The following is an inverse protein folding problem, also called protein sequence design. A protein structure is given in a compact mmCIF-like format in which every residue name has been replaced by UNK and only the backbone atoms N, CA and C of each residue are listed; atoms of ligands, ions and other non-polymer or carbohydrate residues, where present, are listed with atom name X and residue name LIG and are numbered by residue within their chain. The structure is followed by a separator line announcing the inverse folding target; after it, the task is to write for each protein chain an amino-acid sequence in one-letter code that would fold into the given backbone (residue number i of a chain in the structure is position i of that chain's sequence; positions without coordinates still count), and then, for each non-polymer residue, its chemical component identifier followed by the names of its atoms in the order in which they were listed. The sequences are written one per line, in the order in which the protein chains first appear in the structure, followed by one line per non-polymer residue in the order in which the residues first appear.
data_IF_096290652215
#
_entry.id   IF_096290652215
#
_cell.length_a   1.000
_cell.length_b   1.000
_cell.length_c   1.000
_cell.angle_alpha   90.00
_cell.angle_beta   90.00
_cell.angle_gamma   90.00
#
_symmetry.space_group_name_H-M   'P 1'
#
loop_
_entity.id
_entity.type
_entity.pdbx_description
1 polymer ?
#
# COMPACT_ATOMS: atom_id res chain seq x y z
N UNK A 1 -9.32 -4.50 12.92
CA UNK A 1 -10.22 -4.81 12.12
C UNK A 1 -11.35 -5.64 12.43
N UNK A 2 -12.73 -4.99 12.89
CA UNK A 2 -13.50 -5.85 13.26
C UNK A 2 -14.48 -7.37 12.73
N UNK A 3 -13.88 -7.11 11.21
CA UNK A 3 -14.06 -8.56 10.24
C UNK A 3 -13.27 -9.73 10.82
N UNK A 4 -11.78 -9.14 11.54
CA UNK A 4 -11.08 -10.22 12.11
C UNK A 4 -11.50 -11.14 13.26
N UNK A 5 -12.31 -10.57 14.12
CA UNK A 5 -13.03 -11.02 15.60
C UNK A 5 -14.51 -11.92 15.07
N UNK A 6 -15.16 -11.23 14.35
CA UNK A 6 -16.32 -12.21 13.58
C UNK A 6 -16.49 -13.49 13.43
N UNK A 7 -17.11 -14.38 14.14
CA UNK A 7 -17.18 -15.84 14.27
C UNK A 7 -18.05 -15.63 12.95
N UNK A 8 -18.47 -14.92 12.06
CA UNK A 8 -19.57 -15.29 10.79
C UNK A 8 -18.26 -15.07 9.72
N UNK A 9 -17.34 -14.58 9.88
CA UNK A 9 -16.33 -14.18 8.61
C UNK A 9 -15.18 -14.98 9.31
N UNK A 10 -14.82 -15.40 7.60
CA UNK A 10 -13.33 -16.71 7.74
C UNK A 10 -12.54 -15.51 6.89
N UNK A 11 -11.99 -14.95 7.33
CA UNK A 11 -10.48 -14.39 6.60
C UNK A 11 -9.02 -15.12 6.06
N UNK A 12 -9.32 -15.70 4.42
CA UNK A 12 -8.35 -16.43 4.17
C UNK A 12 -7.66 -15.41 3.06
N UNK A 13 -5.59 -15.45 4.14
CA UNK A 13 -5.11 -14.49 3.52
C UNK A 13 -4.10 -15.41 2.30
N UNK A 14 -3.19 -14.36 1.81
CA UNK A 14 -2.40 -15.29 0.57
C UNK A 14 -3.29 -16.31 -0.46
N UNK A 15 -4.50 -15.79 0.06
CA UNK A 15 -5.52 -16.50 -1.39
C UNK A 15 -5.48 -15.90 -2.81
N UNK A 16 -5.57 -16.65 -4.11
CA UNK A 16 -6.40 -16.20 -5.10
C UNK A 16 -7.21 -16.76 -5.69
N UNK A 17 -8.22 -16.53 -6.16
CA UNK A 17 -9.64 -17.20 -6.19
C UNK A 17 -8.57 -17.74 -7.92
N UNK A 18 -8.98 -19.06 -8.40
CA UNK A 18 -8.36 -19.75 -9.23
C UNK A 18 -9.34 -19.98 -10.66
N UNK A 19 -10.42 -20.74 -10.36
CA UNK A 19 -11.96 -20.69 -10.45
C UNK A 19 -13.33 -20.30 -9.65
N UNK A 20 -13.91 -19.96 -10.34
CA UNK A 20 -15.48 -19.94 -9.92
C UNK A 20 -16.41 -20.73 -11.17
N UNK A 21 -17.11 -21.72 -10.98
CA UNK A 21 -18.24 -22.27 -11.24
C UNK A 21 -19.65 -22.30 -10.84
N UNK A 22 -20.35 -22.51 -11.17
CA UNK A 22 -21.99 -23.10 -10.99
C UNK A 22 -22.74 -21.63 -10.99
N UNK A 23 -23.98 -21.48 -10.73
CA UNK A 23 -24.76 -20.55 -10.93
C UNK A 23 -25.14 -19.61 -9.45
N UNK A 24 -25.85 -18.81 -9.28
CA UNK A 24 -26.45 -17.94 -7.81
C UNK A 24 -27.14 -18.32 -7.29
N UNK A 25 -27.01 -18.78 -5.99
CA UNK A 25 -27.12 -19.62 -5.30
C UNK A 25 -26.49 -20.85 -4.75
N UNK A 26 -25.74 -20.97 -5.38
CA UNK A 26 -24.31 -22.43 -5.99
C UNK A 26 -23.24 -22.34 -6.74
N UNK A 27 -22.76 -21.64 -5.99
CA UNK A 27 -21.49 -21.53 -6.72
C UNK A 27 -20.18 -22.31 -5.84
N UNK A 28 -19.66 -22.90 -6.60
CA UNK A 28 -18.10 -23.53 -6.55
C UNK A 28 -16.59 -22.55 -6.48
N UNK A 29 -16.14 -22.10 -5.32
CA UNK A 29 -15.02 -21.44 -5.83
C UNK A 29 -13.92 -22.39 -5.40
N UNK A 30 -12.92 -22.31 -5.79
CA UNK A 30 -11.41 -23.08 -6.16
C UNK A 30 -10.44 -21.85 -5.60
N UNK A 31 -9.79 -21.89 -4.61
CA UNK A 31 -8.85 -21.03 -4.01
C UNK A 31 -7.32 -21.81 -3.85
N UNK A 32 -6.60 -20.92 -4.46
CA UNK A 32 -4.99 -21.06 -4.21
C UNK A 32 -4.94 -20.29 -3.22
N UNK A 33 -4.16 -21.50 -1.86
CA UNK A 33 -3.10 -20.52 -0.53
C UNK A 33 -2.00 -21.18 -0.59
N UNK A 34 -1.16 -19.52 -1.32
CA UNK A 34 0.13 -19.30 -1.03
C UNK A 34 0.92 -19.56 -0.02
N UNK A 35 1.78 -20.72 0.44
CA UNK A 35 2.84 -20.98 1.13
C UNK A 35 3.17 -19.43 2.26
N UNK A 36 2.83 -19.13 3.61
CA UNK A 36 3.31 -18.44 4.36
C UNK A 36 4.63 -18.37 5.10
N UNK A 37 4.97 -19.73 4.59
CA UNK A 37 6.48 -20.36 5.61
C UNK A 37 6.16 -20.09 6.98
N UNK A 38 4.94 -19.57 7.27
CA UNK A 38 5.31 -19.04 8.59
C UNK A 38 3.94 -20.17 9.73
N UNK A 39 3.86 -20.72 10.82
CA UNK A 39 2.93 -21.60 10.82
C UNK A 39 1.86 -20.29 11.68
N UNK A 40 0.35 -19.99 11.42
CA UNK A 40 0.28 -18.89 11.96
C UNK A 40 -0.57 -18.92 13.29
N UNK A 41 -0.71 -20.07 13.70
CA UNK A 41 -1.27 -20.92 15.21
C UNK A 41 -0.03 -20.22 16.23
N UNK A 42 1.33 -20.90 15.47
CA UNK A 42 2.80 -20.61 16.47
C UNK A 42 2.97 -19.02 16.37
N UNK A 43 2.95 -18.90 15.49
CA UNK A 43 3.34 -17.37 14.66
C UNK A 43 2.99 -16.01 16.77
N UNK A 44 3.70 -15.86 16.79
CA UNK A 44 3.77 -14.79 18.57
C UNK A 44 3.93 -13.07 17.47
N UNK A 45 4.43 -13.00 16.48
CA UNK A 45 4.50 -11.80 15.92
C UNK A 45 5.46 -10.90 16.53
N UNK A 46 6.81 -11.73 17.36
CA UNK A 46 7.52 -10.45 18.23
C UNK A 46 8.76 -9.97 17.56
N UNK A 47 8.40 -10.21 15.78
CA UNK A 47 9.85 -9.30 14.67
C UNK A 47 10.90 -9.84 14.58
N UNK A 48 11.47 -10.80 15.84
CA UNK A 48 13.11 -11.65 15.25
C UNK A 48 13.59 -12.24 14.28
N UNK A 49 12.09 -12.41 13.69
CA UNK A 49 12.63 -13.20 11.95
C UNK A 49 13.22 -12.06 11.14
N UNK A 50 12.80 -10.80 11.10
CA UNK A 50 12.94 -9.74 10.67
C UNK A 50 13.64 -9.00 10.85
N UNK A 51 14.14 -8.69 11.95
CA UNK A 51 15.64 -8.42 12.47
C UNK A 51 16.52 -8.88 12.88
N UNK A 52 16.27 -10.52 12.27
CA UNK A 52 17.87 -11.29 11.21
C UNK A 52 17.88 -11.59 10.62
N UNK A 53 17.12 -11.64 9.74
CA UNK A 53 17.30 -11.62 8.50
C UNK A 53 18.05 -10.55 7.68
N UNK A 54 18.89 -11.58 7.27
CA UNK A 54 20.13 -10.77 6.46
C UNK A 54 19.84 -9.98 5.23
N UNK A 55 18.75 -10.26 4.43
CA UNK A 55 18.51 -10.00 3.14
C UNK A 55 17.32 -9.10 3.39
N UNK A 56 17.86 -7.84 2.46
CA UNK A 56 17.44 -6.66 2.17
C UNK A 56 16.51 -6.52 0.84
N UNK A 57 15.33 -6.28 0.85
CA UNK A 57 13.89 -6.36 -0.38
C UNK A 57 13.41 -4.90 -0.29
N UNK A 58 13.78 -4.64 -1.40
CA UNK A 58 12.66 -2.98 -1.68
C UNK A 58 11.31 -3.08 -1.44
N UNK A 59 10.99 -2.11 -0.53
CA UNK A 59 9.61 -1.98 0.36
C UNK A 59 8.66 -1.52 -0.84
N UNK A 60 7.53 -2.81 -1.56
CA UNK A 60 6.28 -2.27 -2.03
C UNK A 60 5.67 -1.37 -1.17
N UNK A 61 5.19 -1.77 -0.17
CA UNK A 61 4.07 -1.52 0.90
C UNK A 61 4.57 0.07 0.86
N UNK A 62 5.42 0.33 1.41
CA UNK A 62 5.78 1.40 1.13
C UNK A 62 6.89 2.18 0.14
N UNK A 63 6.07 2.16 -0.86
CA UNK A 63 6.24 2.85 -2.35
C UNK A 63 7.40 2.65 -2.68
N UNK A 64 8.45 1.68 -2.36
CA UNK A 64 9.96 1.37 -2.53
C UNK A 64 10.49 2.52 -2.56
N UNK A 65 10.18 3.29 -1.66
CA UNK A 65 10.97 4.26 -0.55
C UNK A 65 12.34 4.01 0.28
N UNK A 66 11.66 2.61 0.90
CA UNK A 66 12.53 1.85 1.68
C UNK A 66 12.87 0.80 1.91
N UNK A 67 13.78 -0.32 2.28
CA UNK A 67 14.13 -1.36 2.59
C UNK A 67 13.54 -2.46 3.31
N UNK A 68 12.78 -3.80 3.00
CA UNK A 68 12.93 -4.51 4.39
C UNK A 68 13.21 -5.57 4.58
N UNK A 69 12.66 -6.40 4.91
CA UNK A 69 13.42 -8.07 4.82
C UNK A 69 12.63 -9.02 3.97
N UNK A 70 13.15 -10.01 3.79
CA UNK A 70 12.36 -11.31 3.22
C UNK A 70 11.28 -11.83 4.13
N UNK A 71 12.06 -12.20 5.60
CA UNK A 71 10.71 -12.48 6.99
C UNK A 71 10.45 -11.28 7.02
N UNK A 72 8.93 -10.93 6.99
CA UNK A 72 8.03 -9.46 7.14
C UNK A 72 7.02 -9.57 7.18
N UNK A 73 6.80 -8.58 8.12
CA UNK A 73 5.19 -8.27 7.93
C UNK A 73 4.81 -6.93 7.12
N UNK A 74 3.66 -6.62 6.33
CA UNK A 74 4.27 -5.33 5.43
C UNK A 74 3.68 -4.02 6.67
N UNK A 75 2.71 -4.00 7.50
CA UNK A 75 2.66 -2.99 8.56
C UNK A 75 2.21 -3.62 9.68
N UNK A 76 2.82 -3.13 10.70
CA UNK A 76 2.49 -3.45 11.96
C UNK A 76 0.55 -3.97 12.63
N UNK A 77 -0.52 -3.44 11.69
CA UNK A 77 -1.31 -3.72 12.08
C UNK A 77 -2.09 -4.90 11.24
N UNK A 78 -1.47 -5.10 10.22
CA UNK A 78 -2.26 -6.54 9.69
C UNK A 78 -2.81 -7.18 10.09
N UNK A 79 -3.31 -7.85 9.17
CA UNK A 79 -4.84 -8.90 9.83
C UNK A 79 -4.81 -10.20 8.37
N UNK A 80 -3.87 -11.54 9.02
CA UNK A 80 -3.56 -11.47 10.67
C UNK A 80 -2.27 -11.37 10.91
N UNK A 81 -2.42 -10.77 12.49
CA UNK A 81 -0.87 -10.17 12.50
C UNK A 81 0.34 -11.59 12.70
N UNK A 82 0.62 -11.62 11.98
CA UNK A 82 1.67 -12.93 11.24
C UNK A 82 2.53 -12.44 10.61
N UNK A 83 3.39 -13.05 10.32
CA UNK A 83 4.95 -13.29 10.11
C UNK A 83 4.57 -13.88 8.48
N UNK A 84 5.54 -13.22 7.48
CA UNK A 84 5.64 -14.21 6.07
C UNK A 84 6.93 -14.45 5.69
N UNK A 85 7.33 -15.51 4.59
CA UNK A 85 8.55 -15.44 3.95
C UNK A 85 8.53 -15.25 2.70
N UNK A 86 8.90 -14.31 2.26
CA UNK A 86 8.65 -13.75 0.42
C UNK A 86 9.79 -14.89 -0.33
N UNK A 87 8.66 -15.21 -0.45
CA UNK A 87 9.37 -16.75 -1.73
C UNK A 87 10.50 -16.58 -2.52
N UNK A 88 10.09 -15.36 -3.40
CA UNK A 88 11.32 -14.94 -4.36
C UNK A 88 12.48 -13.80 -3.75
N UNK A 89 12.85 -13.69 -2.79
CA UNK A 89 13.99 -12.84 -2.06
C UNK A 89 14.31 -13.90 -1.09
N UNK A 90 13.86 -14.94 -0.33
CA UNK A 90 14.21 -15.40 0.85
C UNK A 90 15.16 -16.25 0.50
N UNK A 91 16.59 -16.21 1.22
CA UNK A 91 17.97 -17.20 0.40
C UNK A 91 17.57 -18.54 0.77
N UNK A 92 16.80 -19.12 1.62
CA UNK A 92 16.54 -20.49 2.11
C UNK A 92 15.65 -20.96 1.11
N UNK A 93 14.69 -20.93 0.75
CA UNK A 93 13.48 -21.13 0.24
C UNK A 93 14.52 -20.64 -1.51
N UNK A 94 15.20 -19.91 -2.08
CA UNK A 94 15.57 -19.98 -3.39
C UNK A 94 17.15 -20.88 -3.39
N UNK A 95 18.08 -21.10 -2.31
CA UNK A 95 19.23 -21.28 -2.45
C UNK A 95 19.73 -22.15 -1.22
N UNK A 96 18.58 -22.55 -0.71
CA UNK A 96 18.99 -23.71 0.60
C UNK A 96 19.87 -23.14 2.02
N UNK A 97 20.26 -21.86 1.62
CA UNK A 97 21.82 -20.93 2.33
C UNK A 97 21.45 -20.46 3.24
N UNK A 98 20.22 -20.06 4.00
CA UNK A 98 20.06 -19.32 5.29
C UNK A 98 18.93 -20.51 6.40
N UNK A 99 19.22 -20.18 7.44
CA UNK A 99 18.22 -20.29 8.57
C UNK A 99 18.37 -19.46 9.85
N UNK A 100 18.25 -18.33 9.71
CA UNK A 100 18.52 -17.12 10.64
C UNK A 100 17.42 -17.11 11.39
N UNK A 101 16.40 -16.75 10.44
CA UNK A 101 14.96 -16.81 11.13
C UNK A 101 14.18 -17.90 12.04
N UNK A 102 14.28 -19.43 11.67
CA UNK A 102 14.20 -20.17 12.30
C UNK A 102 15.15 -20.35 13.76
N UNK A 103 15.68 -20.01 13.62
CA UNK A 103 16.61 -20.00 14.93
C UNK A 103 16.81 -19.29 15.58
N UNK A 104 16.14 -17.89 15.54
CA UNK A 104 15.67 -17.22 16.38
C UNK A 104 14.08 -17.03 17.02
N UNK A 105 13.25 -18.23 16.21
CA UNK A 105 12.12 -18.45 16.10
C UNK A 105 11.79 -19.23 17.63
N UNK A 106 11.32 -18.31 18.88
CA UNK A 106 11.51 -19.06 19.75
C UNK A 106 10.30 -20.14 20.24
N UNK A 107 8.96 -19.88 19.28
CA UNK A 107 7.53 -21.53 19.08
C UNK A 107 8.21 -22.22 17.88
N UNK A 108 9.20 -22.14 17.41
CA UNK A 108 9.09 -22.72 15.98
C UNK A 108 8.38 -22.68 14.90
N UNK A 109 7.65 -21.54 14.95
CA UNK A 109 6.93 -20.97 14.06
C UNK A 109 6.97 -21.14 12.28
N UNK A 110 8.31 -21.00 11.92
CA UNK A 110 9.51 -21.38 10.38
C UNK A 110 9.07 -22.66 9.92
N UNK A 111 8.40 -22.35 9.01
CA UNK A 111 8.23 -24.22 7.95
C UNK A 111 8.68 -23.31 6.57
N UNK A 112 9.81 -23.90 6.48
CA UNK A 112 10.07 -24.04 5.04
C UNK A 112 9.52 -24.63 3.53
N UNK A 113 9.30 -25.71 4.01
CA UNK A 113 8.69 -27.08 3.25
C UNK A 113 7.27 -26.40 3.21
N UNK A 114 6.23 -25.67 3.77
CA UNK A 114 5.21 -25.22 3.64
C UNK A 114 4.78 -25.42 1.69
N UNK A 115 3.93 -26.29 1.46
CA UNK A 115 3.39 -26.05 0.14
C UNK A 115 1.88 -25.52 0.04
N UNK A 116 1.63 -25.13 -1.16
CA UNK A 116 0.34 -24.70 -1.47
C UNK A 116 -0.95 -25.45 -1.05
N UNK A 117 -1.98 -25.05 -0.91
CA UNK A 117 -2.91 -25.60 -0.15
C UNK A 117 -3.77 -24.83 -1.33
N UNK A 118 -5.07 -26.12 -2.08
CA UNK A 118 -5.85 -25.98 -2.52
C UNK A 118 -7.00 -26.26 -1.43
N UNK A 119 -8.12 -24.88 -2.28
CA UNK A 119 -9.11 -25.01 -1.19
C UNK A 119 -10.33 -24.85 -2.06
N UNK A 120 -11.51 -25.82 -1.95
CA UNK A 120 -12.94 -25.11 -2.53
C UNK A 120 -14.00 -24.79 -1.41
N UNK A 121 -15.07 -24.02 -1.89
CA UNK A 121 -15.65 -23.47 -1.56
C UNK A 121 -16.86 -23.32 -1.96
N UNK A 122 -18.10 -23.96 -1.00
CA UNK A 122 -19.39 -23.71 -1.55
C UNK A 122 -19.72 -22.48 -0.91
N UNK A 123 -20.51 -21.70 -1.69
CA UNK A 123 -20.96 -20.14 -1.13
C UNK A 123 -22.09 -19.69 -2.30
N UNK A 124 -23.14 -19.43 -1.88
CA UNK A 124 -24.61 -19.02 -2.34
C UNK A 124 -24.33 -17.41 -3.25
N UNK A 125 -23.57 -16.29 -3.22
CA UNK A 125 -23.28 -15.14 -4.01
C UNK A 125 -21.44 -14.96 -3.65
N UNK A 126 -21.42 -14.14 -4.74
CA UNK A 126 -19.73 -14.12 -4.87
C UNK A 126 -20.00 -12.30 -4.90
N UNK A 127 -19.07 -11.65 -3.77
CA UNK A 127 -19.35 -10.03 -4.21
C UNK A 127 -17.95 -9.60 -4.20
N UNK A 128 -17.53 -9.19 -5.85
CA UNK A 128 -15.82 -8.65 -6.07
C UNK A 128 -15.35 -7.48 -5.33
N UNK A 129 -14.72 -7.29 -4.83
CA UNK A 129 -14.40 -5.66 -3.98
C UNK A 129 -12.47 -6.03 -4.28
N UNK A 130 -12.26 -6.04 -5.47
CA UNK A 130 -10.40 -6.47 -5.92
C UNK A 130 -10.20 -4.71 -5.41
N UNK A 131 -10.14 -3.89 -5.85
CA UNK A 131 -10.04 -2.02 -5.09
C UNK A 131 -9.60 -1.87 -6.84
N UNK A 132 -8.76 -0.99 -7.11
CA UNK A 132 -8.21 -0.27 -7.60
C UNK A 132 -6.54 -0.36 -8.02
N UNK A 133 -6.32 -0.51 -9.31
CA UNK A 133 -4.99 0.16 -10.31
C UNK A 133 -4.04 1.46 -9.72
N UNK A 134 -2.95 1.09 -10.21
CA UNK A 134 -1.76 2.44 -10.00
C UNK A 134 -2.34 2.91 -11.88
N UNK A 135 -1.64 4.39 -11.73
CA UNK A 135 -1.23 5.04 -12.91
C UNK A 135 -0.20 4.27 -13.66
N UNK A 136 -0.65 4.19 -15.17
CA UNK A 136 0.79 3.26 -15.53
C UNK A 136 2.06 4.30 -15.86
N UNK A 137 3.36 3.40 -15.57
CA UNK A 137 4.44 4.17 -15.46
C UNK A 137 4.60 5.09 -16.46
N UNK A 138 4.46 4.54 -17.88
CA UNK A 138 4.53 5.85 -18.64
C UNK A 138 3.89 6.94 -18.80
N UNK A 139 2.74 6.86 -17.98
CA UNK A 139 2.18 8.06 -17.91
C UNK A 139 2.74 9.00 -17.03
N UNK A 140 3.39 8.42 -15.78
CA UNK A 140 3.91 8.98 -15.17
C UNK A 140 5.57 9.76 -15.60
N UNK A 141 6.06 8.60 -16.33
CA UNK A 141 7.08 9.60 -17.25
C UNK A 141 6.99 10.65 -17.77
N UNK A 142 6.08 11.20 -18.65
CA UNK A 142 5.58 11.98 -19.50
C UNK A 142 5.74 13.72 -18.36
N UNK A 143 6.05 13.24 -16.76
CA UNK A 143 5.99 14.25 -16.13
C UNK A 143 7.34 14.58 -15.33
N UNK A 144 8.24 13.40 -15.39
CA UNK A 144 9.38 13.71 -15.27
C UNK A 144 9.49 12.13 -14.21
N UNK A 145 8.76 11.56 -13.67
CA UNK A 145 8.44 10.52 -12.32
C UNK A 145 9.26 9.19 -13.04
N UNK A 146 10.04 8.99 -12.42
CA UNK A 146 11.83 7.71 -12.55
C UNK A 146 12.80 8.73 -12.78
N UNK A 147 12.61 9.89 -13.38
CA UNK A 147 13.82 10.88 -13.66
C UNK A 147 14.23 11.32 -12.67
N UNK A 148 13.29 12.50 -12.17
CA UNK A 148 13.92 12.91 -11.22
C UNK A 148 13.24 12.59 -9.85
N UNK A 149 14.24 12.60 -8.47
CA UNK A 149 14.01 12.16 -7.61
C UNK A 149 12.58 12.86 -6.54
N UNK A 150 12.77 13.87 -6.81
CA UNK A 150 11.79 14.83 -6.05
C UNK A 150 10.37 15.08 -6.43
N UNK A 151 9.93 14.14 -8.02
CA UNK A 151 8.47 14.04 -8.42
C UNK A 151 8.33 12.74 -8.15
N UNK A 152 6.71 13.34 -6.86
CA UNK A 152 6.38 11.63 -6.63
C UNK A 152 5.04 12.05 -6.79
N UNK A 153 4.63 10.20 -6.71
CA UNK A 153 3.02 10.15 -6.94
C UNK A 153 2.33 10.75 -5.29
N UNK A 154 1.45 10.56 -5.25
CA UNK A 154 0.44 10.72 -3.67
C UNK A 154 0.44 9.99 -2.95
N UNK A 155 0.47 8.90 -3.61
CA UNK A 155 0.84 7.42 -2.70
C UNK A 155 2.02 7.49 -2.07
N UNK A 156 3.13 7.70 -2.88
CA UNK A 156 4.62 7.83 -2.23
C UNK A 156 4.31 8.73 -1.06
N UNK A 157 4.07 9.67 -1.30
CA UNK A 157 3.39 11.40 -0.64
C UNK A 157 2.87 10.25 0.90
N UNK A 158 1.85 9.96 0.98
CA UNK A 158 0.67 9.52 1.86
C UNK A 158 1.37 8.58 2.85
N UNK A 159 2.45 7.38 2.15
CA UNK A 159 3.82 7.01 2.77
C UNK A 159 4.34 7.71 3.69
N UNK A 160 5.20 8.53 3.37
CA UNK A 160 5.90 9.79 3.98
C UNK A 160 5.27 10.29 4.97
N UNK A 161 3.95 11.01 4.62
CA UNK A 161 3.32 11.04 5.80
C UNK A 161 2.98 10.52 6.51
N UNK A 162 2.32 8.75 6.72
CA UNK A 162 2.29 8.57 7.34
C UNK A 162 3.09 8.30 8.83
N UNK A 163 2.71 8.15 10.14
CA UNK A 163 3.89 7.55 11.32
C UNK A 163 4.65 6.66 11.44
N UNK A 164 4.10 5.41 10.50
CA UNK A 164 4.34 4.50 10.47
C UNK A 164 5.01 4.01 9.40
N UNK A 165 5.13 5.13 8.85
CA UNK A 165 5.76 5.23 7.14
C UNK A 165 7.50 4.94 7.56
N UNK A 166 7.93 5.49 5.64
CA UNK A 166 9.18 5.22 5.82
C UNK A 166 9.85 6.23 6.38
N UNK A 167 9.82 7.63 6.44
CA UNK A 167 10.18 8.62 7.14
C UNK A 167 9.57 8.99 8.34
N UNK A 168 8.67 8.34 8.77
CA UNK A 168 7.72 8.67 10.24
C UNK A 168 7.23 9.92 10.15
N UNK A 169 6.52 10.23 9.29
CA UNK A 169 5.86 10.96 9.08
C UNK A 169 6.81 12.62 8.51
N UNK A 170 8.09 12.45 8.12
CA UNK A 170 8.82 13.89 8.09
C UNK A 170 8.32 13.38 6.27
N UNK A 171 8.09 14.81 6.06
CA UNK A 171 7.79 15.30 4.68
C UNK A 171 9.67 15.48 4.05
N UNK A 172 10.28 14.89 3.46
CA UNK A 172 12.22 14.82 2.47
C UNK A 172 11.27 14.52 1.37
N UNK A 173 12.79 15.53 0.67
CA UNK A 173 13.08 15.09 -0.55
C UNK A 173 14.14 13.95 -0.77
N UNK A 174 13.76 13.15 -2.08
CA UNK A 174 14.60 12.09 -1.73
C UNK A 174 16.00 12.20 -2.65
N UNK A 175 15.84 13.33 -3.03
CA UNK A 175 17.37 13.94 -3.60
C UNK A 175 18.49 14.11 -2.73
N UNK A 176 18.16 14.51 -1.36
CA UNK A 176 19.01 15.14 -1.03
C UNK A 176 18.28 14.70 0.52
N UNK A 177 17.58 14.13 0.80
CA UNK A 177 16.64 14.61 2.41
C UNK A 177 16.53 15.27 3.52
N UNK A 178 16.27 16.81 2.63
CA UNK A 178 16.28 17.97 3.12
C UNK A 178 14.22 17.71 2.67
N UNK A 179 14.23 19.31 4.15
CA UNK A 179 12.26 19.39 3.87
C UNK A 179 12.09 20.56 2.73
N UNK A 180 11.10 20.13 1.96
CA UNK A 180 11.07 21.11 0.76
C UNK A 180 10.26 22.24 1.41
N UNK A 181 11.03 23.18 0.65
CA UNK A 181 9.73 24.26 1.06
C UNK A 181 9.18 25.19 0.04
N UNK A 182 9.01 23.82 -1.17
CA UNK A 182 7.49 24.82 -2.38
C UNK A 182 7.35 23.21 -2.98
N UNK A 183 6.02 22.89 -3.03
CA UNK A 183 5.85 22.27 -3.10
C UNK A 183 4.74 22.63 -4.26
N UNK A 184 4.76 21.44 -5.51
CA UNK A 184 3.58 21.63 -6.58
C UNK A 184 2.87 20.41 -6.61
N UNK A 185 1.56 20.25 -6.33
CA UNK A 185 0.40 19.54 -7.09
C UNK A 185 0.01 19.43 -8.01
N UNK A 186 -0.09 18.49 -9.03
CA UNK A 186 -0.43 18.13 -10.50
C UNK A 186 -1.88 17.43 -10.30
N UNK A 187 -2.49 18.22 -10.62
CA UNK A 187 -4.21 16.96 -10.85
C UNK A 187 -4.21 16.82 -12.36
N UNK A 188 -5.07 15.79 -12.14
CA UNK A 188 -5.45 14.86 -12.90
C UNK A 188 -4.67 14.10 -13.81
N UNK A 189 -3.02 13.54 -13.10
CA UNK A 189 -2.31 12.82 -13.87
C UNK A 189 -2.48 11.38 -13.64
N UNK A 190 -3.10 10.47 -14.85
CA UNK A 190 -3.51 9.77 -15.91
C UNK A 190 -5.01 9.52 -15.30
N UNK A 191 -6.02 10.72 -15.59
CA UNK A 191 -6.98 10.75 -15.52
C UNK A 191 -7.40 11.78 -16.67
N UNK A 192 -8.95 11.88 -16.87
CA UNK A 192 -9.29 12.93 -18.41
C UNK A 192 -8.20 13.06 -18.93
N UNK A 193 -7.39 12.03 -19.51
CA UNK A 193 -6.70 12.38 -20.12
C UNK A 193 -6.81 11.32 -21.38
N UNK A 194 -7.07 11.70 -22.76
CA UNK A 194 -7.47 10.47 -23.75
C UNK A 194 -6.10 10.08 -24.08
N UNK A 195 -5.20 10.50 -24.55
CA UNK A 195 -3.61 10.19 -24.60
C UNK A 195 -3.37 8.88 -24.23
N UNK A 196 -3.30 8.77 -22.65
CA UNK A 196 -3.02 7.77 -22.19
C UNK A 196 -4.67 6.47 -22.04
N UNK A 197 -5.60 6.78 -22.88
CA UNK A 197 -6.71 6.09 -23.13
C UNK A 197 -7.56 6.20 -21.59
N UNK A 198 -7.59 7.21 -20.92
CA UNK A 198 -8.25 7.96 -19.47
C UNK A 198 -8.92 8.64 -19.74
N UNK A 199 -10.27 8.86 -20.24
CA UNK A 199 -10.89 9.99 -20.36
C UNK A 199 -11.95 9.98 -19.35
N UNK A 200 -11.90 9.55 -17.82
CA UNK A 200 -12.83 9.34 -16.37
C UNK A 200 -11.87 10.21 -15.90
N UNK A 201 -12.81 10.47 -14.87
CA UNK A 201 -12.54 11.51 -13.67
C UNK A 201 -12.22 9.92 -12.19
N UNK A 202 -11.18 10.12 -11.93
CA UNK A 202 -10.46 9.37 -10.63
C UNK A 202 -11.14 9.75 -9.62
N UNK A 203 -12.06 10.85 -9.11
CA UNK A 203 -13.28 11.02 -8.54
C UNK A 203 -12.52 11.58 -7.09
N UNK A 204 -11.42 10.81 -6.83
CA UNK A 204 -11.35 11.03 -5.44
C UNK A 204 -9.90 12.09 -5.32
N UNK A 205 -9.10 12.33 -6.41
CA UNK A 205 -7.74 13.09 -6.25
C UNK A 205 -8.00 14.91 -6.21
N UNK A 206 -9.08 15.12 -6.05
CA UNK A 206 -9.14 16.95 -5.63
C UNK A 206 -9.01 16.63 -4.61
N UNK A 207 -9.41 15.73 -3.68
CA UNK A 207 -10.17 15.64 -2.07
C UNK A 207 -8.54 14.88 -1.26
N UNK A 208 -7.63 14.01 -1.90
CA UNK A 208 -6.70 13.67 -1.39
C UNK A 208 -5.42 14.27 -1.63
N UNK A 209 -5.43 15.27 -2.54
CA UNK A 209 -4.49 16.49 -2.63
C UNK A 209 -5.03 17.57 -2.02
N UNK A 210 -6.05 17.83 -1.51
CA UNK A 210 -6.09 19.28 -0.58
C UNK A 210 -5.98 18.29 1.07
N UNK A 211 -6.05 16.70 1.37
CA UNK A 211 -5.56 16.45 2.62
C UNK A 211 -4.46 16.49 2.66
N UNK A 212 -3.42 15.69 2.12
CA UNK A 212 -2.46 16.10 1.75
C UNK A 212 -1.32 17.08 1.68
N UNK A 213 -1.94 18.07 1.02
CA UNK A 213 -1.26 19.66 0.97
C UNK A 213 -1.26 20.15 2.56
N UNK A 214 -2.71 20.04 3.35
CA UNK A 214 -3.23 20.65 4.49
C UNK A 214 -2.03 19.75 5.04
N UNK A 215 -1.90 18.20 5.60
CA UNK A 215 -1.50 17.51 6.55
C UNK A 215 0.16 17.87 5.95
N UNK A 216 0.64 18.18 5.23
CA UNK A 216 1.98 18.65 4.87
C UNK A 216 2.51 20.23 5.23
N UNK A 217 0.92 20.87 5.25
CA UNK A 217 1.27 22.24 6.26
C UNK A 217 1.24 22.04 7.73
N UNK A 218 1.28 21.03 8.14
CA UNK A 218 0.61 20.57 9.69
C UNK A 218 2.33 20.24 9.88
N UNK A 219 2.69 19.35 9.50
CA UNK A 219 4.20 19.92 9.32
C UNK A 219 5.45 20.60 9.08
N UNK A 220 4.80 21.26 7.83
CA UNK A 220 6.07 22.09 7.12
C UNK A 220 5.12 23.70 7.34
N UNK A 221 4.66 24.81 8.76
CA UNK A 221 4.12 25.48 8.13
C UNK A 221 4.55 26.48 7.54
N UNK A 222 5.70 26.51 6.97
CA UNK A 222 6.23 27.54 6.37
C UNK A 222 6.28 27.19 4.70
N UNK A 223 6.12 26.59 4.18
CA UNK A 223 6.34 25.47 2.88
C UNK A 223 5.03 26.06 1.93
N UNK A 224 4.88 26.50 1.40
CA UNK A 224 4.50 27.10 -0.08
C UNK A 224 3.82 26.10 -0.85
N UNK A 225 2.76 26.05 -1.05
CA UNK A 225 2.04 24.75 -2.12
C UNK A 225 1.15 25.57 -2.92
N UNK A 226 1.34 24.89 -4.25
CA UNK A 226 0.72 25.32 -5.35
C UNK A 226 -0.37 24.21 -5.85
N UNK A 227 -1.81 24.64 -5.98
CA UNK A 227 -2.70 23.33 -6.13
C UNK A 227 -2.57 23.59 -7.84
N UNK A 228 -2.12 22.48 -8.59
CA UNK A 228 -2.63 22.82 -10.34
C UNK A 228 -4.05 21.57 -10.85
N UNK A 229 -5.10 23.01 -11.07
CA UNK A 229 -6.34 21.50 -11.43
C UNK A 229 -6.62 22.51 -12.57
N UNK A 230 -7.53 21.65 -13.92
CA UNK A 230 -8.62 21.69 -14.57
C UNK A 230 -9.68 22.73 -13.65
N UNK A 231 -10.33 21.43 -12.82
CA UNK A 231 -11.40 21.45 -12.11
C UNK A 231 -11.56 20.85 -10.65
N UNK A 232 -11.79 21.71 -9.45
CA UNK A 232 -12.27 21.35 -8.30
C UNK A 232 -13.51 20.45 -8.17
N UNK A 233 -12.94 19.34 -7.91
CA UNK A 233 -14.18 18.15 -8.10
C UNK A 233 -14.50 17.81 -6.73
N UNK A 234 -14.87 18.36 -5.24
CA UNK A 234 -15.35 18.27 -3.85
C UNK A 234 -16.70 17.39 -3.75
N UNK A 235 -17.19 16.32 -4.60
CA UNK A 235 -18.07 15.45 -4.83
C UNK A 235 -17.89 14.45 -3.53
N UNK A 236 -19.28 15.34 -2.49
CA UNK A 236 -19.50 14.34 -0.95
C UNK A 236 -20.03 15.58 0.12
N UNK A 237 -20.44 15.14 1.16
CA UNK A 237 -21.22 16.31 2.05
C UNK A 237 -19.95 16.80 2.56
N UNK A 238 -20.26 18.20 2.56
CA UNK A 238 -19.44 19.00 3.16
C UNK A 238 -17.58 19.21 2.81
N UNK A 239 -17.72 18.56 1.39
CA UNK A 239 -16.25 18.56 0.73
C UNK A 239 -15.95 20.18 0.16
N UNK A 240 -16.95 21.01 0.04
CA UNK A 240 -17.34 22.20 -0.73
C UNK A 240 -16.15 23.15 0.49
N UNK A 241 -16.73 22.99 1.42
CA UNK A 241 -16.81 23.30 3.21
C UNK A 241 -15.10 23.40 3.44
N UNK A 242 -15.00 21.74 3.23
CA UNK A 242 -13.50 21.87 3.95
C UNK A 242 -12.79 22.02 2.97
N UNK A 243 -12.75 22.08 1.37
CA UNK A 243 -11.94 22.69 0.50
C UNK A 243 -11.41 24.29 0.89
N UNK A 244 -12.72 25.13 0.66
CA UNK A 244 -12.34 26.14 1.18
C UNK A 244 -12.12 26.77 2.57
N UNK A 245 -12.35 26.01 3.78
CA UNK A 245 -11.92 26.16 4.72
C UNK A 245 -10.19 25.31 4.57
N UNK A 246 -9.62 24.94 4.23
CA UNK A 246 -8.55 24.68 3.90
C UNK A 246 -7.64 25.63 3.14
N UNK A 247 -8.00 26.07 2.10
CA UNK A 247 -7.57 27.26 1.25
C UNK A 247 -7.10 28.36 1.85
N UNK A 248 -8.31 28.72 2.48
CA UNK A 248 -8.26 29.87 3.42
C UNK A 248 -7.48 29.89 5.00
N UNK A 249 -7.54 28.62 5.63
CA UNK A 249 -6.71 28.52 6.72
C UNK A 249 -5.23 28.61 6.31
N UNK A 250 -4.64 27.69 5.12
CA UNK A 250 -3.59 27.32 4.98
C UNK A 250 -2.87 28.00 4.07
N UNK A 251 -3.75 28.71 3.20
CA UNK A 251 -2.91 29.75 2.29
C UNK A 251 -2.57 29.03 0.94
N UNK A 252 -3.58 28.35 0.52
CA UNK A 252 -3.24 27.37 -0.72
C UNK A 252 -3.26 27.98 -2.06
N UNK A 253 -1.95 28.45 -2.98
CA UNK A 253 -2.56 28.97 -4.27
C UNK A 253 -2.68 28.01 -4.80
N UNK A 254 -3.93 28.61 -5.43
CA UNK A 254 -4.82 27.74 -6.62
C UNK A 254 -4.80 28.12 -8.18
N UNK A 255 -3.79 27.06 -8.75
CA UNK A 255 -4.06 27.09 -10.10
C UNK A 255 -4.64 26.84 -11.49
#
# INVERSE_FOLDING_TARGET
MEAGRSPNIEIITLAELKELSGKAGDFRARLEIKPRYVDPQKCTSCGMCMTYCPKEVVDEYNERLTFTKAARIDYAQAVPTVYYLDEKECLRLQHESCQLCANVCGPNAIVFDQQPEERELHVGAVVLALGFGRVPEEVLEKYGYGKYPDVLTSLELERMTCASGPTEGEVLRPSDFTHPQRIAFLQCVGSRDVTCGNGYCSSVCCMYAMKEASVVKEHLPEAEIDLFFMDIRTQGKGFDEAFNRAVEKYGFRTI
#
